data_IF_107830151501
#
_entry.id   IF_107830151501
#
_cell.length_a   1.000
_cell.length_b   1.000
_cell.length_c   1.000
_cell.angle_alpha   90.00
_cell.angle_beta   90.00
_cell.angle_gamma   90.00
#
_symmetry.space_group_name_H-M   'P 1'
#
loop_
_entity.id
_entity.type
_entity.pdbx_description
1 polymer ?
#
# COMPACT_ATOMS: atom_id res chain seq x y z
N UNK A 1 -2.95 -20.13 28.19
CA UNK A 1 -2.12 -18.90 27.89
C UNK A 1 -1.30 -18.91 26.35
N UNK A 2 -0.87 -19.64 25.83
CA UNK A 2 -0.58 -20.09 24.67
C UNK A 2 -1.93 -19.59 23.55
N UNK A 3 -2.86 -19.62 23.72
CA UNK A 3 -3.90 -18.50 22.49
C UNK A 3 -4.09 -17.42 22.57
N UNK A 4 -3.95 -16.99 23.84
CA UNK A 4 -3.93 -15.11 23.99
C UNK A 4 -2.28 -14.71 23.71
N UNK A 5 -1.52 -15.00 23.73
CA UNK A 5 0.05 -14.85 23.05
C UNK A 5 -0.50 -14.77 21.58
N UNK A 6 -0.31 -15.82 20.75
CA UNK A 6 -0.56 -15.93 19.06
C UNK A 6 -1.72 -14.79 18.79
N UNK A 7 -2.56 -14.34 19.24
CA UNK A 7 -3.95 -13.28 19.36
C UNK A 7 -2.75 -12.14 19.38
N UNK A 8 -1.68 -12.05 20.55
CA UNK A 8 -1.17 -10.72 20.32
C UNK A 8 -0.20 -10.23 19.13
N UNK A 9 0.56 -11.52 18.74
CA UNK A 9 1.46 -11.34 17.74
C UNK A 9 0.48 -11.36 16.41
N UNK A 10 -0.78 -11.52 16.08
CA UNK A 10 -1.67 -11.36 14.80
C UNK A 10 -1.77 -10.31 14.58
N UNK A 11 -2.26 -9.41 15.97
CA UNK A 11 -2.88 -8.12 16.37
C UNK A 11 -1.45 -6.93 15.60
N UNK A 12 -0.49 -7.36 16.55
CA UNK A 12 0.79 -6.89 16.30
C UNK A 12 1.09 -6.45 15.02
N UNK A 13 0.84 -7.52 14.03
CA UNK A 13 1.54 -7.92 12.81
C UNK A 13 0.60 -6.66 11.73
N UNK A 14 -0.54 -6.60 12.30
CA UNK A 14 -1.98 -6.18 11.19
C UNK A 14 -1.50 -5.00 11.69
N UNK A 15 -1.68 -4.11 12.68
CA UNK A 15 -1.22 -2.63 13.36
C UNK A 15 0.24 -2.84 12.15
N UNK A 16 1.09 -3.61 12.00
CA UNK A 16 2.48 -3.13 11.69
C UNK A 16 2.37 -2.78 10.54
N UNK A 17 1.29 -3.94 9.79
CA UNK A 17 1.03 -3.57 8.50
C UNK A 17 0.28 -2.52 7.72
N UNK A 18 -0.79 -2.20 8.78
CA UNK A 18 -1.82 -0.95 8.34
C UNK A 18 -0.72 0.09 8.77
N UNK A 19 0.23 0.40 10.14
CA UNK A 19 0.53 1.78 9.80
C UNK A 19 1.87 2.05 9.00
N UNK A 20 2.77 0.86 8.20
CA UNK A 20 3.33 0.35 7.31
C UNK A 20 2.99 1.31 5.81
N UNK A 21 1.57 0.70 5.90
CA UNK A 21 1.21 0.98 3.95
C UNK A 21 0.54 2.11 4.16
N UNK A 22 0.04 2.98 5.36
CA UNK A 22 -0.46 4.00 5.39
C UNK A 22 0.70 5.15 5.35
N UNK A 23 1.91 5.05 5.72
CA UNK A 23 2.89 5.62 6.07
C UNK A 23 3.55 5.98 4.66
N UNK A 24 3.80 4.28 4.04
CA UNK A 24 4.41 4.28 2.77
C UNK A 24 3.61 4.66 1.28
N UNK A 25 2.14 4.77 1.75
CA UNK A 25 1.31 5.09 0.78
C UNK A 25 1.62 6.53 0.42
N UNK A 26 1.35 7.69 1.87
CA UNK A 26 1.22 8.54 2.03
C UNK A 26 2.57 9.18 1.38
N UNK A 27 3.99 8.59 1.83
CA UNK A 27 5.10 8.76 1.24
C UNK A 27 5.34 9.35 -0.14
N UNK A 28 5.20 7.79 -0.86
CA UNK A 28 4.91 7.86 -2.20
C UNK A 28 4.42 8.63 -3.10
N UNK A 29 3.01 9.19 -2.50
CA UNK A 29 1.89 10.14 -3.04
C UNK A 29 2.55 11.31 -2.77
N UNK A 30 2.97 11.91 -2.06
CA UNK A 30 3.62 13.54 -2.07
C UNK A 30 5.13 12.91 -2.43
N UNK A 31 5.91 12.12 -2.75
CA UNK A 31 7.02 12.15 -3.75
C UNK A 31 6.41 12.28 -5.46
N UNK A 32 5.27 11.66 -5.88
CA UNK A 32 4.73 11.62 -7.27
C UNK A 32 4.79 12.43 -7.60
N UNK A 33 4.00 13.49 -6.78
CA UNK A 33 3.18 14.87 -7.31
C UNK A 33 4.71 15.65 -7.56
N UNK A 34 5.97 15.76 -6.72
CA UNK A 34 7.18 16.74 -6.99
C UNK A 34 7.77 15.69 -8.04
N UNK A 35 7.96 14.11 -8.37
CA UNK A 35 9.05 13.70 -9.02
C UNK A 35 8.53 13.82 -10.42
N UNK A 36 8.81 14.86 -11.91
CA UNK A 36 8.66 14.60 -12.94
C UNK A 36 8.11 16.38 -12.98
N UNK A 37 7.93 17.30 -12.29
CA UNK A 37 7.06 18.08 -11.91
C UNK A 37 7.99 19.25 -12.80
N UNK A 38 9.35 19.22 -12.85
CA UNK A 38 10.26 19.78 -13.11
C UNK A 38 10.35 20.10 -14.45
N UNK A 39 10.25 19.02 -15.54
CA UNK A 39 9.82 19.09 -16.89
C UNK A 39 8.66 19.95 -17.69
N UNK A 40 8.18 20.05 -16.38
CA UNK A 40 6.89 20.85 -16.96
C UNK A 40 6.99 22.73 -16.72
N UNK A 41 7.68 22.89 -15.55
CA UNK A 41 8.55 24.29 -15.35
C UNK A 41 8.39 24.49 -13.69
N UNK A 42 8.30 26.01 -13.60
CA UNK A 42 8.27 26.08 -11.88
C UNK A 42 6.54 26.42 -11.67
N UNK A 43 6.25 26.74 -10.61
CA UNK A 43 4.98 26.42 -9.51
C UNK A 43 4.18 25.72 -9.56
N UNK A 44 2.61 26.14 -9.03
CA UNK A 44 1.98 24.98 -9.04
C UNK A 44 1.07 24.69 -10.37
N UNK A 45 1.39 25.18 -11.62
CA UNK A 45 0.75 24.80 -12.47
C UNK A 45 1.82 23.58 -13.39
N UNK A 46 2.72 23.36 -12.97
CA UNK A 46 3.47 22.11 -13.19
C UNK A 46 3.47 20.88 -12.33
N UNK A 47 3.15 21.18 -11.32
CA UNK A 47 2.33 19.97 -10.18
C UNK A 47 1.22 19.51 -10.83
N UNK A 48 0.43 20.55 -11.40
CA UNK A 48 -1.53 20.13 -11.75
C UNK A 48 -1.00 19.21 -13.47
N UNK A 49 0.03 19.86 -14.39
CA UNK A 49 0.72 18.86 -14.94
C UNK A 49 1.24 17.39 -14.77
N UNK A 50 2.13 17.52 -13.55
CA UNK A 50 2.42 16.06 -13.15
C UNK A 50 1.43 15.44 -12.56
N UNK A 51 -0.11 15.68 -12.54
CA UNK A 51 -0.31 15.01 -11.45
C UNK A 51 -0.81 13.68 -11.99
N UNK A 52 -0.79 12.90 -13.25
CA UNK A 52 -1.42 12.01 -13.83
C UNK A 52 -0.43 11.31 -13.24
N UNK A 53 0.98 11.17 -12.44
CA UNK A 53 1.92 10.34 -12.15
C UNK A 53 1.82 10.44 -10.79
N UNK A 54 0.85 10.99 -10.52
CA UNK A 54 0.20 10.82 -8.69
C UNK A 54 -0.77 9.78 -8.70
N UNK A 55 -1.40 9.58 -9.75
CA UNK A 55 -3.03 8.91 -9.87
C UNK A 55 -3.11 7.21 -9.24
N UNK A 56 -1.91 6.27 -9.28
CA UNK A 56 -1.88 5.42 -8.94
C UNK A 56 -1.42 5.21 -7.45
N UNK A 57 -0.75 6.31 -7.18
CA UNK A 57 -0.43 6.56 -5.47
C UNK A 57 -1.55 7.42 -4.78
N UNK A 58 -2.36 8.00 -5.40
CA UNK A 58 -3.71 7.75 -4.72
C UNK A 58 -4.31 6.97 -4.79
N UNK A 59 -4.63 6.22 -5.31
CA UNK A 59 -5.44 5.22 -5.14
C UNK A 59 -5.00 4.26 -4.32
N UNK A 60 -3.73 3.79 -4.32
CA UNK A 60 -3.00 3.23 -3.29
C UNK A 60 -3.67 3.91 -1.66
N UNK A 61 -3.01 5.36 -1.53
CA UNK A 61 -3.61 5.62 -0.54
C UNK A 61 -5.03 5.34 0.25
N UNK A 62 -5.80 5.97 -0.93
CA UNK A 62 -7.45 5.61 -0.89
C UNK A 62 -7.59 4.28 -0.15
N UNK A 63 -7.18 3.03 -1.34
CA UNK A 63 -6.82 1.61 -0.88
C UNK A 63 -6.50 1.45 0.42
N UNK A 64 -5.18 1.81 1.09
CA UNK A 64 -4.92 2.14 2.31
C UNK A 64 -5.74 2.14 3.60
N UNK A 65 -6.50 3.63 3.56
CA UNK A 65 -7.58 4.24 4.57
C UNK A 65 -8.63 2.96 4.05
N UNK A 66 -8.77 2.22 3.43
CA UNK A 66 -9.93 1.72 3.36
C UNK A 66 -9.56 0.52 4.24
N UNK A 67 -8.16 -0.42 3.97
CA UNK A 67 -7.69 -1.78 4.32
C UNK A 67 -7.59 -0.98 6.26
N UNK A 68 -7.66 -0.07 6.52
CA UNK A 68 -7.46 0.33 8.03
C UNK A 68 -8.83 -0.07 8.77
N UNK A 69 -9.83 -0.09 8.12
CA UNK A 69 -11.04 -0.05 8.42
C UNK A 69 -12.20 -1.68 7.71
N UNK A 70 -11.55 -2.46 7.02
CA UNK A 70 -11.84 -3.65 6.76
C UNK A 70 -10.96 -4.46 6.37
N UNK A 71 -9.98 -5.44 7.10
CA UNK A 71 -8.51 -5.77 6.80
C UNK A 71 -8.63 -6.85 5.47
N UNK A 72 -9.60 -7.38 5.45
CA UNK A 72 -9.68 -8.38 4.85
C UNK A 72 -9.91 -7.38 2.95
N UNK A 73 -10.91 -7.11 3.07
CA UNK A 73 -11.55 -6.30 1.50
C UNK A 73 -10.27 -5.46 1.44
N UNK A 74 -9.95 -4.62 2.05
CA UNK A 74 -8.86 -3.52 1.56
C UNK A 74 -7.72 -4.17 1.40
N UNK A 75 -7.04 -4.97 2.29
CA UNK A 75 -5.72 -5.75 1.80
C UNK A 75 -6.07 -6.82 0.47
N UNK A 76 -7.35 -7.08 0.55
CA UNK A 76 -7.32 -7.92 -0.56
C UNK A 76 -7.03 -6.85 -2.32
N UNK A 77 -8.02 -5.70 -2.16
CA UNK A 77 -7.62 -4.23 -3.17
C UNK A 77 -6.06 -4.17 -3.17
N UNK A 78 -5.43 -4.18 -2.02
CA UNK A 78 -4.29 -3.38 -2.09
C UNK A 78 -3.35 -4.49 -2.61
N UNK A 79 -3.45 -5.93 -2.71
CA UNK A 79 -2.53 -6.95 -3.32
C UNK A 79 -2.74 -6.71 -5.01
N UNK A 80 -4.37 -6.09 -4.78
CA UNK A 80 -4.79 -6.13 -6.48
C UNK A 80 -4.10 -4.81 -6.91
N UNK A 81 -4.12 -3.48 -6.70
CA UNK A 81 -3.53 -2.83 -6.98
C UNK A 81 -1.49 -2.49 -6.86
N UNK A 82 -1.74 -3.13 -5.87
CA UNK A 82 0.46 -3.84 -5.36
C UNK A 82 0.73 -4.56 -6.89
N UNK A 83 0.24 -5.55 -6.95
CA UNK A 83 0.73 -6.43 -8.24
C UNK A 83 0.56 -5.32 -9.67
N UNK A 84 -0.42 -5.04 -9.66
CA UNK A 84 -0.60 -3.86 -11.13
C UNK A 84 0.30 -3.04 -11.24
N UNK A 85 0.71 -2.51 -9.73
CA UNK A 85 2.19 -1.41 -9.82
C UNK A 85 3.25 -2.32 -9.76
N UNK A 86 3.67 -2.96 -9.82
CA UNK A 86 4.93 -4.03 -9.23
C UNK A 86 4.84 -4.26 -10.78
N UNK A 87 4.15 -4.86 -11.31
CA UNK A 87 4.03 -5.27 -13.00
C UNK A 87 4.36 -3.65 -13.80
N UNK A 88 3.89 -2.31 -13.55
CA UNK A 88 3.73 -1.77 -14.19
C UNK A 88 4.97 -0.63 -14.12
N UNK A 89 5.37 -0.39 -12.98
CA UNK A 89 7.08 -0.05 -12.93
C UNK A 89 7.89 -0.86 -12.80
N UNK A 90 8.06 -1.88 -13.14
CA UNK A 90 9.10 -3.04 -12.97
C UNK A 90 9.18 -3.80 -14.41
N UNK A 91 8.38 -3.84 -15.02
CA UNK A 91 8.16 -4.54 -15.88
C UNK A 91 7.98 -4.59 -17.51
N UNK A 92 6.68 -3.76 -17.44
CA UNK A 92 6.46 -2.77 -18.63
C UNK A 92 7.29 -2.16 -19.10
N UNK A 93 8.21 -0.95 -18.80
CA UNK A 93 9.33 -0.73 -19.65
C UNK A 93 10.83 -1.36 -19.81
N UNK A 94 11.82 -0.36 -20.62
CA UNK A 94 12.63 -0.89 -21.31
C UNK A 94 14.23 -1.05 -19.72
N UNK A 95 13.88 -0.23 -18.32
CA UNK A 95 14.68 -0.52 -17.34
C UNK A 95 14.11 -1.04 -16.01
N UNK A 96 14.96 -1.44 -15.08
CA UNK A 96 14.63 -2.09 -14.03
C UNK A 96 15.22 -1.91 -12.98
N UNK A 97 14.42 -1.05 -12.04
CA UNK A 97 15.27 -0.43 -10.74
C UNK A 97 14.82 -1.10 -9.61
N UNK A 98 15.91 -1.64 -8.71
CA UNK A 98 15.89 -2.75 -7.86
C UNK A 98 15.15 -2.04 -6.46
N UNK A 99 15.41 -0.54 -6.43
CA UNK A 99 15.03 -0.09 -5.43
C UNK A 99 13.03 0.20 -5.91
N UNK A 100 12.37 0.48 -7.02
CA UNK A 100 11.36 0.76 -6.75
C UNK A 100 10.65 -0.36 -7.22
N UNK A 101 11.42 -2.06 -7.25
CA UNK A 101 11.11 -3.02 -7.34
C UNK A 101 11.05 -3.55 -5.83
N UNK A 102 11.56 -3.34 -4.49
CA UNK A 102 11.28 -3.19 -3.49
C UNK A 102 10.35 -2.77 -2.85
N UNK A 103 10.02 -1.47 -3.19
CA UNK A 103 8.74 -0.86 -2.55
C UNK A 103 7.80 -1.84 -3.02
N UNK A 104 7.71 -1.56 -4.74
CA UNK A 104 6.85 -1.98 -5.44
C UNK A 104 5.95 -3.06 -4.55
N UNK A 105 6.92 -4.24 -4.53
CA UNK A 105 6.93 -5.79 -4.14
C UNK A 105 6.75 -5.34 -2.46
N UNK A 106 7.09 -4.35 -1.40
CA UNK A 106 6.09 -4.31 -0.10
C UNK A 106 5.22 -3.99 -0.07
N UNK A 107 4.53 -3.26 -1.11
CA UNK A 107 2.93 -3.06 -0.97
C UNK A 107 2.32 -4.75 -0.87
N UNK A 108 2.30 -5.47 -2.31
CA UNK A 108 1.05 -6.48 -2.27
C UNK A 108 1.58 -7.14 -0.89
N UNK A 109 3.22 -7.36 -0.60
CA UNK A 109 3.21 -8.14 0.66
C UNK A 109 2.54 -7.02 2.06
N UNK A 110 2.55 -6.36 2.20
CA UNK A 110 1.76 -5.53 3.46
C UNK A 110 -0.14 -5.67 3.39
N UNK A 111 -0.70 -5.74 2.18
CA UNK A 111 -1.73 -5.78 1.41
C UNK A 111 -2.13 -7.93 1.94
N UNK A 112 -1.36 -8.15 1.27
CA UNK A 112 -1.09 -10.33 2.06
C UNK A 112 -1.46 -10.48 3.28
N UNK A 113 -0.41 -9.78 4.04
CA UNK A 113 -0.90 -9.81 5.93
C UNK A 113 -1.16 -9.53 6.22
N UNK A 114 -2.25 -8.46 5.69
CA UNK A 114 -3.88 -8.00 6.46
C UNK A 114 -4.83 -8.75 6.19
N UNK A 115 -4.88 -9.54 5.07
CA UNK A 115 -5.41 -10.57 4.50
C UNK A 115 -5.70 -11.89 5.38
N UNK A 116 -3.80 -12.43 5.50
CA UNK A 116 -3.72 -13.35 7.02
C UNK A 116 -4.55 -13.04 7.88
N UNK A 117 -3.74 -12.02 8.51
CA UNK A 117 -4.35 -11.21 9.79
C UNK A 117 -5.18 -10.91 10.01
N UNK A 118 -6.34 -10.66 9.03
CA UNK A 118 -7.53 -10.64 9.83
C UNK A 118 -8.58 -11.45 9.29
N UNK A 119 -8.40 -12.35 8.77
CA UNK A 119 -8.66 -13.98 8.30
C UNK A 119 -8.31 -14.99 9.90
N UNK A 120 -7.25 -14.62 10.42
CA UNK A 120 -7.46 -15.55 11.99
C UNK A 120 -7.76 -14.56 12.84
N UNK A 121 -8.12 -13.57 12.60
CA UNK A 121 -8.55 -12.60 13.94
C UNK A 121 -10.40 -12.61 13.56
N UNK A 122 -10.71 -12.83 12.71
CA UNK A 122 -12.32 -13.18 12.13
C UNK A 122 -12.42 -14.71 12.71
N UNK A 123 -11.59 -15.43 12.32
CA UNK A 123 -12.30 -16.62 12.86
C UNK A 123 -11.75 -17.16 14.59
N UNK A 124 -10.95 -16.45 15.41
CA UNK A 124 -10.64 -16.58 16.72
C UNK A 124 -11.94 -15.69 17.50
N UNK A 125 -11.94 -14.67 16.81
CA UNK A 125 -13.54 -13.57 17.68
C UNK A 125 -14.27 -13.15 16.51
N UNK A 126 -15.20 -14.00 16.11
CA UNK A 126 -16.25 -13.60 15.55
C UNK A 126 -16.98 -12.22 15.91
N UNK A 127 -17.36 -11.56 14.90
CA UNK A 127 -17.74 -9.42 15.07
C UNK A 127 -16.43 -9.01 15.13
N UNK A 128 -15.49 -9.49 14.89
CA UNK A 128 -14.50 -8.07 14.90
C UNK A 128 -14.34 -7.37 13.39
N UNK A 129 -14.90 -6.74 13.10
CA UNK A 129 -14.65 -6.04 11.62
C UNK A 129 -14.84 -4.42 11.80
#
# INVERSE_FOLDING_TARGET
MEQNESLRYVRWAMNFARYTLCVVSLVLLVFSLFSGAEAYGNGLSALVKNSPNALPWIALFVLSLIACKRHIFGGFLVVVIGLWMLYFYNFRGGNFFLTTFIITMLIPLLGFILIVTGYYLKKALPGHE
#
